data_IF_520857174203
#
_entry.id   IF_520857174203
#
_cell.length_a   1.000
_cell.length_b   1.000
_cell.length_c   1.000
_cell.angle_alpha   90.00
_cell.angle_beta   90.00
_cell.angle_gamma   90.00
#
_symmetry.space_group_name_H-M   'P 1'
#
loop_
_entity.id
_entity.type
_entity.pdbx_description
1 polymer ?
#
# COMPACT_ATOMS: atom_id res chain seq x y z
N UNK A 1 35.25 -19.29 17.51
CA UNK A 1 35.34 -19.04 15.94
C UNK A 1 33.75 -18.70 15.22
N UNK A 2 33.02 -19.36 15.52
CA UNK A 2 31.49 -18.56 15.55
C UNK A 2 30.71 -17.78 15.81
N UNK A 3 31.07 -17.51 16.97
CA UNK A 3 30.60 -16.30 18.24
C UNK A 3 31.05 -14.70 17.54
N UNK A 4 32.56 -14.52 17.03
CA UNK A 4 33.22 -13.46 16.81
C UNK A 4 32.88 -12.64 15.49
N UNK A 5 31.95 -13.72 15.06
CA UNK A 5 32.26 -13.38 12.78
C UNK A 5 30.34 -12.91 13.42
N UNK A 6 29.53 -13.33 14.25
CA UNK A 6 28.05 -12.72 14.39
C UNK A 6 28.17 -11.40 14.84
N UNK A 7 29.40 -11.42 16.10
CA UNK A 7 29.19 -9.77 16.81
C UNK A 7 29.96 -9.30 15.48
N UNK A 8 30.77 -9.00 14.45
CA UNK A 8 31.30 -8.39 13.81
C UNK A 8 30.38 -7.75 12.73
N UNK A 9 29.32 -8.73 12.34
CA UNK A 9 28.61 -8.56 11.40
C UNK A 9 26.77 -7.74 12.22
N UNK A 10 26.61 -7.95 13.34
CA UNK A 10 25.78 -7.04 14.36
C UNK A 10 26.61 -6.24 14.34
N UNK A 11 27.76 -5.43 14.33
CA UNK A 11 28.70 -4.31 14.68
C UNK A 11 28.59 -3.57 13.03
N UNK A 12 28.67 -3.94 12.17
CA UNK A 12 28.76 -3.37 10.68
C UNK A 12 27.16 -3.43 10.33
N UNK A 13 26.25 -4.01 10.80
CA UNK A 13 24.67 -3.83 10.25
C UNK A 13 24.22 -1.83 11.19
N UNK A 14 24.88 -2.07 12.60
CA UNK A 14 24.76 -1.18 13.14
C UNK A 14 25.17 0.06 12.92
N UNK A 15 26.13 0.01 12.24
CA UNK A 15 27.39 1.16 11.64
C UNK A 15 26.20 1.88 10.23
N UNK A 16 25.69 0.41 9.87
CA UNK A 16 25.28 0.90 8.59
C UNK A 16 24.00 1.56 8.40
N UNK A 17 23.45 0.81 9.43
CA UNK A 17 21.82 1.73 9.44
C UNK A 17 21.55 3.32 10.37
N UNK A 18 23.47 3.21 11.20
CA UNK A 18 23.46 4.82 11.64
C UNK A 18 23.53 5.75 10.49
N UNK A 19 24.32 5.22 9.34
CA UNK A 19 25.09 6.23 8.05
C UNK A 19 23.44 6.69 7.62
N UNK A 20 22.55 5.71 7.24
CA UNK A 20 21.47 5.45 6.78
C UNK A 20 20.53 6.43 7.36
N UNK A 21 20.37 6.65 8.59
CA UNK A 21 19.63 7.52 9.18
C UNK A 21 20.06 8.72 9.04
N UNK A 22 21.29 9.01 9.22
CA UNK A 22 22.02 10.78 9.21
C UNK A 22 21.86 11.07 7.83
N UNK A 23 21.97 10.35 6.54
CA UNK A 23 21.50 10.75 5.31
C UNK A 23 19.59 10.86 4.64
N UNK A 24 18.64 10.49 5.83
CA UNK A 24 17.65 10.08 5.59
C UNK A 24 17.08 11.18 5.90
N UNK A 25 17.47 11.84 6.82
CA UNK A 25 17.14 12.75 8.02
C UNK A 25 16.18 13.29 8.08
N UNK A 26 15.25 12.27 8.33
CA UNK A 26 13.92 12.01 8.96
C UNK A 26 13.73 12.52 10.65
N UNK A 27 12.34 13.04 11.13
CA UNK A 27 12.26 13.18 12.03
C UNK A 27 11.45 12.02 13.02
N UNK A 28 11.67 11.09 14.26
CA UNK A 28 11.37 10.51 14.12
C UNK A 28 9.73 10.86 15.12
N UNK A 29 8.79 10.06 15.00
CA UNK A 29 6.95 10.57 15.77
C UNK A 29 6.54 9.46 16.17
N UNK A 30 5.47 9.92 17.12
CA UNK A 30 4.66 8.97 17.74
C UNK A 30 3.39 8.66 17.10
N UNK A 31 2.73 7.44 17.36
CA UNK A 31 1.32 7.31 16.64
C UNK A 31 0.44 8.16 18.14
N UNK A 32 0.19 9.39 17.72
CA UNK A 32 -0.79 9.83 18.62
C UNK A 32 -2.45 9.57 18.20
N UNK A 33 -3.19 9.28 19.08
CA UNK A 33 -4.82 9.36 18.49
C UNK A 33 -5.17 10.59 18.50
N UNK A 34 -5.79 11.18 17.18
CA UNK A 34 -6.67 11.90 17.03
C UNK A 34 -8.19 12.21 16.51
N UNK A 35 -8.73 13.01 16.48
CA UNK A 35 -10.16 13.22 15.81
C UNK A 35 -9.99 14.63 15.62
N UNK A 36 -9.77 14.42 13.60
CA UNK A 36 -10.07 15.74 12.86
C UNK A 36 -10.39 15.67 11.90
N UNK A 37 -10.86 16.62 10.79
CA UNK A 37 -11.23 16.62 9.67
C UNK A 37 -9.94 16.41 8.57
N UNK A 38 -10.65 15.79 7.66
CA UNK A 38 -9.26 15.44 6.78
C UNK A 38 -10.31 16.28 5.45
N UNK A 39 -10.58 16.88 4.60
CA UNK A 39 -11.31 17.56 3.29
C UNK A 39 -12.55 17.75 4.09
N UNK A 40 -13.58 16.59 3.33
CA UNK A 40 -15.10 16.33 3.74
C UNK A 40 -15.08 15.14 4.32
N UNK A 41 -13.71 14.55 5.12
CA UNK A 41 -14.11 13.43 6.35
C UNK A 41 -13.78 13.59 7.34
N UNK A 42 -14.60 12.85 8.55
CA UNK A 42 -14.18 12.84 9.54
C UNK A 42 -13.68 11.65 9.92
N UNK A 43 -11.96 11.78 10.36
CA UNK A 43 -10.88 11.07 10.73
C UNK A 43 -10.80 10.33 11.82
N UNK A 44 -10.48 9.71 12.15
CA UNK A 44 -10.13 9.11 13.49
C UNK A 44 -8.44 8.25 13.28
N UNK A 45 -7.91 9.40 13.51
CA UNK A 45 -6.37 8.37 13.39
C UNK A 45 -5.49 8.21 14.39
N UNK A 46 -5.07 6.97 14.56
CA UNK A 46 -4.79 5.79 15.19
C UNK A 46 -5.72 5.43 16.42
N UNK A 47 -6.70 5.12 15.64
CA UNK A 47 -8.03 4.74 16.83
C UNK A 47 -7.88 3.55 17.07
N UNK A 48 -6.85 2.41 16.59
CA UNK A 48 -6.43 1.33 17.35
C UNK A 48 -5.04 1.57 16.77
N UNK A 49 -3.98 1.68 18.07
CA UNK A 49 -2.51 2.19 17.45
C UNK A 49 -1.96 0.51 17.34
N UNK A 50 -0.89 0.72 16.61
CA UNK A 50 -0.10 -1.15 16.48
C UNK A 50 0.92 -0.78 18.09
N UNK A 51 1.44 -1.63 19.00
CA UNK A 51 2.04 -1.63 20.40
C UNK A 51 3.91 -2.21 19.38
N UNK A 52 4.06 -2.18 18.25
CA UNK A 52 5.44 -2.20 17.94
C UNK A 52 6.50 -1.40 19.23
N UNK A 53 6.39 -0.57 19.40
CA UNK A 53 6.95 0.23 20.62
C UNK A 53 7.39 1.85 19.56
N UNK A 54 8.98 1.71 20.00
CA UNK A 54 9.33 3.12 19.09
C UNK A 54 9.86 2.98 17.76
N UNK A 55 9.52 3.74 16.47
CA UNK A 55 9.92 3.27 15.44
C UNK A 55 10.91 4.42 14.91
N UNK A 56 12.38 3.93 14.60
CA UNK A 56 13.00 5.20 14.00
C UNK A 56 12.57 5.56 12.63
N UNK A 57 12.25 6.78 12.07
CA UNK A 57 11.76 6.94 10.82
C UNK A 57 12.60 6.15 9.19
N UNK A 58 14.10 6.47 9.69
CA UNK A 58 14.60 5.50 8.80
C UNK A 58 15.08 4.22 9.06
N UNK A 59 14.34 3.39 9.81
CA UNK A 59 14.93 2.51 9.86
C UNK A 59 13.49 1.20 9.49
N UNK A 60 12.30 1.10 8.70
CA UNK A 60 11.97 1.08 8.53
C UNK A 60 11.08 1.57 7.26
N UNK A 61 10.15 0.58 6.96
CA UNK A 61 8.94 1.18 5.70
C UNK A 61 7.84 0.38 5.95
N UNK A 62 6.87 1.83 6.23
CA UNK A 62 5.49 1.35 6.18
C UNK A 62 4.87 1.07 5.09
N UNK A 63 3.74 -0.21 5.27
CA UNK A 63 2.83 -0.37 4.17
C UNK A 63 1.51 0.44 4.15
N UNK A 64 1.49 1.01 3.24
CA UNK A 64 0.04 1.95 3.81
C UNK A 64 -1.02 1.96 2.75
N UNK A 65 -1.72 1.39 3.67
CA UNK A 65 -3.33 0.94 2.88
C UNK A 65 -4.69 1.38 3.15
N UNK A 66 -5.19 0.75 2.38
CA UNK A 66 -6.73 1.41 2.90
C UNK A 66 -8.18 0.20 2.71
N UNK A 67 -9.20 0.27 2.83
CA UNK A 67 -10.50 -0.55 2.97
C UNK A 67 -11.41 -0.17 2.80
N UNK A 68 -12.68 -1.10 3.15
CA UNK A 68 -14.00 -1.15 4.03
C UNK A 68 -13.72 -2.53 4.99
N UNK A 69 -14.35 -2.53 5.79
CA UNK A 69 -14.30 -3.86 6.49
C UNK A 69 -14.52 -5.36 6.00
N UNK A 70 -15.02 -5.56 4.64
CA UNK A 70 -14.87 -6.40 4.15
C UNK A 70 -13.53 -6.67 3.65
N UNK A 71 -12.45 -6.22 3.31
CA UNK A 71 -11.15 -6.42 3.30
C UNK A 71 -10.75 -7.01 3.84
N UNK A 72 -11.08 -7.18 5.57
CA UNK A 72 -10.02 -7.09 6.66
C UNK A 72 -9.94 -8.35 6.69
N UNK A 73 -10.03 -9.39 5.87
CA UNK A 73 -9.50 -10.84 5.69
C UNK A 73 -8.61 -11.06 5.28
N UNK A 74 -8.07 -9.56 4.06
CA UNK A 74 -6.50 -9.51 3.65
C UNK A 74 -5.16 -9.32 5.27
N UNK A 75 -5.29 -8.71 6.10
CA UNK A 75 -4.74 -8.36 7.20
C UNK A 75 -4.14 -9.08 7.75
N UNK A 76 -4.43 -10.45 7.98
CA UNK A 76 -3.54 -11.53 8.45
C UNK A 76 -2.49 -12.22 7.37
N UNK A 77 -2.91 -12.48 6.43
CA UNK A 77 -1.78 -13.03 5.64
C UNK A 77 -0.25 -11.38 4.86
N UNK A 78 -1.18 -10.49 4.83
CA UNK A 78 -0.48 -8.83 4.46
C UNK A 78 0.75 -9.06 5.85
N UNK A 79 -0.08 -9.20 7.13
CA UNK A 79 1.12 -8.80 8.24
C UNK A 79 1.98 -9.88 8.76
N UNK A 80 1.73 -11.15 8.07
CA UNK A 80 2.77 -12.35 7.87
C UNK A 80 3.74 -12.72 7.26
N UNK A 81 4.05 -11.71 5.84
CA UNK A 81 4.57 -11.49 4.81
C UNK A 81 5.00 -9.99 5.37
N UNK A 82 4.62 -9.01 5.79
CA UNK A 82 5.24 -7.70 5.57
C UNK A 82 5.77 -8.02 6.72
N UNK A 83 5.62 -7.79 8.29
CA UNK A 83 6.65 -8.18 9.30
C UNK A 83 6.74 -6.85 9.52
N UNK A 84 6.73 -5.71 9.68
CA UNK A 84 7.00 -3.91 9.68
C UNK A 84 5.92 -3.11 9.90
N UNK A 85 5.75 -2.21 9.60
CA UNK A 85 4.36 -0.87 10.45
C UNK A 85 3.61 -1.02 9.06
N UNK A 86 2.10 -1.53 9.44
CA UNK A 86 1.12 -1.52 8.69
C UNK A 86 0.54 0.38 8.89
N UNK A 87 -0.24 0.70 8.19
CA UNK A 87 -0.96 1.98 8.30
C UNK A 87 -2.44 1.60 7.63
N UNK A 88 -3.17 1.59 8.29
CA UNK A 88 -4.50 0.76 7.58
C UNK A 88 -5.38 1.62 7.55
N UNK A 89 -5.92 2.36 6.92
CA UNK A 89 -7.24 3.51 6.89
C UNK A 89 -8.50 3.15 6.24
N UNK A 90 -9.73 2.82 7.03
CA UNK A 90 -10.78 2.10 6.79
C UNK A 90 -12.23 2.86 6.41
N UNK A 91 -12.45 3.30 5.18
CA UNK A 91 -13.77 3.63 4.91
C UNK A 91 -15.14 2.96 5.88
N UNK A 92 -15.98 3.74 6.75
CA UNK A 92 -16.88 2.96 7.31
C UNK A 92 -18.07 4.36 7.43
N UNK A 93 -19.01 4.52 6.39
CA UNK A 93 -19.95 5.71 6.82
C UNK A 93 -21.21 5.27 7.25
N UNK A 94 -21.79 6.09 8.21
CA UNK A 94 -23.21 5.31 8.55
C UNK A 94 -23.14 4.10 9.78
N UNK A 95 -23.80 3.29 8.93
CA UNK A 95 -23.90 2.01 9.65
C UNK A 95 -22.80 1.08 10.00
N UNK A 96 -21.61 1.48 8.47
CA UNK A 96 -20.40 0.72 7.96
C UNK A 96 -19.76 0.96 9.44
N UNK A 97 -19.86 1.85 10.25
CA UNK A 97 -18.60 2.45 11.53
C UNK A 97 -18.73 0.87 12.73
N UNK A 98 -20.08 0.75 13.06
CA UNK A 98 -19.87 -0.35 13.61
C UNK A 98 -19.82 -1.52 13.23
N UNK A 99 -20.06 -1.87 11.80
CA UNK A 99 -18.85 -3.03 11.87
C UNK A 99 -17.62 -3.08 11.37
N UNK A 100 -16.92 -2.30 11.26
CA UNK A 100 -16.02 -1.61 11.04
C UNK A 100 -15.02 -2.11 12.58
N UNK A 101 -15.80 -1.61 13.49
CA UNK A 101 -15.00 -1.53 14.93
C UNK A 101 -14.82 -3.00 15.44
N UNK A 102 -16.39 -3.74 15.16
CA UNK A 102 -16.30 -4.98 15.69
C UNK A 102 -15.16 -5.64 15.23
N UNK A 103 -15.23 -5.42 13.44
CA UNK A 103 -14.21 -6.51 13.00
C UNK A 103 -12.66 -5.76 13.07
N UNK A 104 -12.40 -5.15 13.96
CA UNK A 104 -11.12 -4.64 13.97
C UNK A 104 -10.35 -5.27 15.17
N UNK A 105 -11.78 -5.09 16.27
CA UNK A 105 -11.76 -6.01 18.17
C UNK A 105 -11.56 -7.19 17.59
N UNK A 106 -12.45 -8.02 16.50
CA UNK A 106 -12.24 -9.62 16.38
C UNK A 106 -10.68 -9.78 15.47
N UNK A 107 -10.62 -8.99 14.91
CA UNK A 107 -8.59 -9.23 14.16
C UNK A 107 -7.99 -8.94 15.52
N UNK A 108 -8.49 -8.10 16.46
CA UNK A 108 -7.45 -7.96 17.59
C UNK A 108 -7.11 -9.32 18.86
N UNK A 109 -8.66 -9.95 18.82
CA UNK A 109 -8.68 -11.20 19.76
C UNK A 109 -8.88 -12.37 19.46
N UNK A 110 -9.47 -12.77 18.37
CA UNK A 110 -9.46 -13.89 17.88
C UNK A 110 -8.80 -14.36 16.66
N UNK A 111 -8.20 -13.63 15.74
CA UNK A 111 -7.22 -14.20 14.69
C UNK A 111 -6.23 -14.91 14.73
N UNK A 112 -6.15 -15.71 14.51
CA UNK A 112 -4.81 -16.75 14.92
C UNK A 112 -3.57 -15.46 14.65
N UNK A 113 -3.60 -14.93 14.08
CA UNK A 113 -2.19 -13.90 13.81
C UNK A 113 -2.52 -12.89 14.85
N UNK A 114 -3.22 -12.58 15.49
CA UNK A 114 -3.71 -11.44 16.56
C UNK A 114 -2.39 -11.10 17.30
N UNK A 115 -1.35 -11.46 17.27
CA UNK A 115 -0.23 -10.65 17.99
C UNK A 115 0.81 -9.96 17.03
N UNK A 116 0.75 -10.55 15.49
CA UNK A 116 1.50 -9.46 14.77
C UNK A 116 0.34 -8.51 14.16
N UNK A 117 -0.83 -8.94 14.35
CA UNK A 117 -1.82 -7.30 13.90
C UNK A 117 -1.36 -6.58 15.44
N UNK A 118 -1.80 -6.81 16.37
CA UNK A 118 -1.25 -5.96 17.98
C UNK A 118 0.15 -5.19 17.34
N UNK A 119 0.94 -5.97 17.13
CA UNK A 119 2.47 -5.58 16.79
C UNK A 119 2.25 -4.04 15.78
N UNK A 120 1.45 -4.62 14.80
CA UNK A 120 2.29 -4.47 13.54
C UNK A 120 1.37 -3.13 12.97
N UNK A 121 -0.03 -3.56 12.77
CA UNK A 121 -1.32 -2.62 12.22
C UNK A 121 -1.90 -1.58 12.78
N UNK A 122 -1.56 -0.34 12.51
CA UNK A 122 -2.45 0.65 12.80
C UNK A 122 -3.62 0.59 11.95
N UNK A 123 -4.87 1.06 12.84
CA UNK A 123 -5.95 1.27 12.40
C UNK A 123 -6.39 2.77 12.25
N UNK A 124 -6.89 3.29 11.39
CA UNK A 124 -7.45 4.61 10.83
C UNK A 124 -8.80 4.07 10.88
N UNK A 125 -9.85 5.29 10.86
CA UNK A 125 -11.24 5.13 10.76
C UNK A 125 -11.82 6.46 9.79
N UNK A 126 -12.68 6.71 8.88
CA UNK A 126 -12.92 7.54 7.91
C UNK A 126 -14.26 7.63 7.45
N UNK A 127 -14.77 8.63 7.87
CA UNK A 127 -16.21 9.01 7.02
C UNK A 127 -16.43 10.40 6.62
N UNK A 128 -17.39 10.29 5.55
CA UNK A 128 -17.76 11.81 4.86
C UNK A 128 -18.99 12.52 5.66
N UNK A 129 -18.19 14.16 6.14
CA UNK A 129 -19.44 14.43 6.96
C UNK A 129 -20.95 14.61 6.94
N UNK A 130 -21.35 13.88 5.85
CA UNK A 130 -23.01 14.13 5.53
C UNK A 130 -23.10 12.77 5.98
N UNK A 131 -22.39 11.54 6.27
CA UNK A 131 -22.66 10.42 6.47
C UNK A 131 -21.97 9.91 8.25
N UNK A 132 -21.94 10.46 8.90
CA UNK A 132 -21.93 10.26 9.98
C UNK A 132 -22.66 9.07 10.53
N UNK A 133 -21.72 8.20 11.61
CA UNK A 133 -22.34 6.94 12.31
C UNK A 133 -23.19 8.32 13.52
N UNK A 134 -24.27 7.05 13.79
CA UNK A 134 -25.00 7.77 14.88
C UNK A 134 -23.75 7.42 16.22
N UNK A 135 -23.17 6.83 16.41
CA UNK A 135 -22.32 6.76 17.65
C UNK A 135 -21.13 6.19 17.42
N UNK A 136 -20.16 7.44 17.75
CA UNK A 136 -18.91 7.16 17.73
C UNK A 136 -18.01 6.59 18.68
N UNK A 137 -17.49 5.73 18.74
CA UNK A 137 -16.84 4.72 20.35
C UNK A 137 -15.76 5.76 20.88
N UNK A 138 -15.64 6.02 21.90
CA UNK A 138 -14.58 7.05 22.53
C UNK A 138 -13.17 5.30 22.78
N UNK A 139 -12.18 6.01 22.10
CA UNK A 139 -10.65 5.14 22.14
C UNK A 139 -10.78 4.33 22.65
N UNK A 140 -10.78 4.95 24.34
CA UNK A 140 -10.62 4.12 25.65
C UNK A 140 -11.61 3.04 26.28
N UNK A 141 -12.83 3.29 25.29
CA UNK A 141 -14.06 2.00 25.66
C UNK A 141 -13.49 0.70 24.92
N UNK A 142 -12.35 0.83 23.60
CA UNK A 142 -12.56 -0.25 23.00
C UNK A 142 -11.68 -1.47 23.71
N UNK A 143 -11.07 -1.56 24.57
CA UNK A 143 -10.33 -2.34 25.39
C UNK A 143 -11.61 -3.11 26.57
N UNK A 144 -12.65 -2.87 26.67
CA UNK A 144 -14.28 -3.17 27.34
C UNK A 144 -14.87 -3.90 26.06
N UNK A 145 -14.65 -3.96 25.12
CA UNK A 145 -15.54 -4.60 24.33
C UNK A 145 -15.01 -6.06 24.25
N UNK A 146 -15.77 -7.05 23.67
CA UNK A 146 -15.55 -8.50 24.11
C UNK A 146 -16.24 -9.37 22.68
N UNK A 147 -15.45 -9.69 22.33
CA UNK A 147 -15.54 -9.99 20.77
C UNK A 147 -15.92 -11.66 21.00
N UNK A 148 -16.73 -12.59 20.73
CA UNK A 148 -16.89 -13.92 20.89
C UNK A 148 -15.96 -15.09 19.45
N UNK A 149 -14.94 -14.97 19.82
CA UNK A 149 -14.08 -15.80 19.08
C UNK A 149 -14.57 -17.06 18.28
N UNK A 150 -15.91 -17.40 18.82
CA UNK A 150 -16.53 -18.77 17.98
C UNK A 150 -17.21 -18.41 17.19
N UNK A 151 -17.77 -17.15 17.19
CA UNK A 151 -18.27 -16.57 15.73
C UNK A 151 -17.62 -16.39 14.59
N UNK A 152 -18.01 -16.29 13.72
CA UNK A 152 -17.07 -16.04 12.61
C UNK A 152 -16.94 -14.51 12.45
N UNK A 153 -16.07 -14.01 11.57
CA UNK A 153 -15.50 -12.29 11.91
C UNK A 153 -16.69 -11.75 10.95
N UNK A 154 -17.05 -10.25 11.41
CA UNK A 154 -18.20 -9.94 10.64
C UNK A 154 -18.00 -8.91 9.34
N UNK A 155 -16.02 -9.63 9.02
CA UNK A 155 -16.18 -8.98 7.59
C UNK A 155 -16.10 -10.11 6.71
N UNK A 156 -16.45 -11.51 7.09
CA UNK A 156 -16.64 -12.55 6.53
C UNK A 156 -17.86 -12.36 5.54
N UNK A 157 -17.63 -13.28 4.57
CA UNK A 157 -18.83 -12.97 3.41
C UNK A 157 -19.76 -12.26 3.08
N UNK A 158 -19.27 -10.81 3.47
CA UNK A 158 -20.97 -9.48 3.61
C UNK A 158 -20.92 -9.46 2.32
N UNK A 159 -21.76 -9.45 1.59
CA UNK A 159 -22.32 -9.22 0.35
C UNK A 159 -22.04 -7.62 0.18
N UNK A 160 -21.54 -6.56 -0.95
CA UNK A 160 -21.82 -5.48 -1.26
C UNK A 160 -22.93 -4.72 -0.73
N UNK A 161 -24.18 -5.51 -1.14
CA UNK A 161 -25.72 -4.55 -0.54
C UNK A 161 -25.86 -4.29 0.84
N UNK A 162 -25.28 -5.40 1.41
CA UNK A 162 -25.58 -5.46 3.02
C UNK A 162 -24.50 -3.82 3.09
N UNK A 163 -23.58 -3.04 2.61
CA UNK A 163 -23.03 -1.84 3.56
C UNK A 163 -23.98 -0.19 2.94
N UNK A 164 -23.66 0.33 4.04
CA UNK A 164 -24.35 1.52 4.19
C UNK A 164 -24.17 2.52 2.62
N UNK A 165 -22.41 2.34 2.32
CA UNK A 165 -22.02 2.99 1.36
C UNK A 165 -23.11 2.21 -0.12
N UNK A 166 -23.04 1.37 -0.15
CA UNK A 166 -24.14 0.67 -1.19
C UNK A 166 -25.58 1.13 -1.06
N UNK A 167 -26.31 0.85 0.23
CA UNK A 167 -27.79 1.43 0.25
C UNK A 167 -27.84 2.92 0.05
N UNK A 168 -26.83 4.11 -0.18
CA UNK A 168 -26.78 5.01 -0.23
C UNK A 168 -26.17 5.35 -1.66
N UNK A 169 -25.78 4.80 -2.39
CA UNK A 169 -25.01 5.24 -3.83
C UNK A 169 -23.64 5.95 -3.54
N UNK A 170 -22.89 5.84 -2.28
CA UNK A 170 -21.72 6.18 -2.32
C UNK A 170 -20.57 6.09 -3.07
N UNK A 171 -19.88 6.91 -3.72
CA UNK A 171 -18.42 6.36 -4.25
C UNK A 171 -17.65 6.01 -3.32
N UNK A 172 -16.31 5.06 -3.17
CA UNK A 172 -15.87 4.92 -2.45
C UNK A 172 -14.31 5.74 -2.64
N UNK A 173 -14.07 6.63 -1.61
CA UNK A 173 -13.23 7.93 -1.38
C UNK A 173 -11.86 7.19 -1.34
N UNK A 174 -10.88 6.35 -2.36
CA UNK A 174 -9.91 5.27 -2.18
C UNK A 174 -8.43 6.53 -1.81
N UNK A 175 -8.67 7.61 -2.59
CA UNK A 175 -7.48 8.53 -2.54
C UNK A 175 -7.09 9.26 -1.26
N UNK A 176 -8.48 9.42 -0.77
CA UNK A 176 -8.57 9.96 1.03
C UNK A 176 -8.13 8.69 1.76
N UNK A 177 -8.14 7.88 1.81
CA UNK A 177 -7.65 6.66 2.21
C UNK A 177 -6.21 6.08 2.51
N UNK A 178 -5.66 6.65 1.03
CA UNK A 178 -4.60 6.77 1.07
C UNK A 178 -3.52 8.01 1.78
N UNK A 179 -4.17 8.94 1.28
CA UNK A 179 -3.75 9.77 1.94
C UNK A 179 -3.49 10.15 3.70
N UNK A 180 -4.71 9.53 4.03
CA UNK A 180 -5.10 9.40 5.44
C UNK A 180 -3.60 8.41 6.12
N UNK A 181 -3.67 7.31 5.42
CA UNK A 181 -2.82 5.50 5.74
C UNK A 181 -0.93 6.68 5.74
N UNK A 182 -0.98 7.49 4.67
CA UNK A 182 0.60 7.74 4.23
C UNK A 182 1.07 9.07 5.24
N UNK A 183 0.33 9.81 5.69
CA UNK A 183 0.07 11.12 6.67
C UNK A 183 0.55 10.62 8.10
N UNK A 184 -0.34 9.27 8.53
CA UNK A 184 -0.20 8.94 9.14
C UNK A 184 1.13 7.91 10.05
N UNK A 185 2.24 7.62 8.60
CA UNK A 185 3.14 6.90 8.47
C UNK A 185 4.12 7.57 9.93
N UNK A 186 4.90 6.30 10.44
CA UNK A 186 6.13 6.95 11.32
C UNK A 186 7.40 6.46 10.91
N UNK A 187 7.24 6.11 9.18
CA UNK A 187 8.50 5.98 8.81
C UNK A 187 9.01 6.83 7.41
N UNK A 188 9.76 7.46 6.92
CA UNK A 188 10.24 7.99 5.91
C UNK A 188 9.46 7.56 4.32
N UNK A 189 10.39 6.22 4.41
CA UNK A 189 10.01 5.55 3.32
C UNK A 189 8.60 4.72 3.99
N UNK A 190 7.52 4.77 2.37
CA UNK A 190 6.26 4.32 2.51
C UNK A 190 5.97 3.02 1.60
N UNK A 191 5.22 1.97 1.30
CA UNK A 191 4.95 1.35 0.59
C UNK A 191 3.58 1.68 0.66
N UNK A 192 2.96 2.44 -0.65
CA UNK A 192 1.45 2.84 -0.93
C UNK A 192 0.83 1.38 -1.40
N UNK A 193 -0.01 1.23 -1.16
CA UNK A 193 -0.71 -0.35 -1.50
C UNK A 193 -2.04 -0.76 -1.26
N UNK A 194 -2.80 -1.30 -2.35
CA UNK A 194 -4.18 -1.84 -2.27
C UNK A 194 -4.18 -3.15 -1.27
N UNK A 195 -5.01 -3.16 -0.10
CA UNK A 195 -4.58 -4.49 0.90
C UNK A 195 -4.76 -5.82 0.20
N UNK A 196 -4.89 -5.69 -0.83
CA UNK A 196 -5.15 -7.20 -1.40
C UNK A 196 -3.84 -7.42 -2.23
N UNK A 197 -2.39 -6.87 -1.99
CA UNK A 197 -1.08 -6.95 -2.27
C UNK A 197 -0.01 -7.55 -1.79
N UNK A 198 0.00 -8.88 -1.63
CA UNK A 198 0.80 -9.61 -0.65
C UNK A 198 2.66 -8.77 -0.88
N UNK A 199 3.60 -8.32 -0.20
CA UNK A 199 5.25 -8.23 -0.23
C UNK A 199 5.67 -9.75 -0.78
N UNK A 200 6.65 -9.87 -1.34
CA UNK A 200 7.56 -10.79 -1.27
C UNK A 200 8.09 -10.70 0.39
N UNK A 201 8.44 -11.94 1.33
CA UNK A 201 8.72 -11.57 2.46
C UNK A 201 9.87 -11.45 2.66
N UNK A 202 10.66 -10.45 3.43
CA UNK A 202 11.90 -9.54 3.91
C UNK A 202 11.77 -8.56 3.30
N UNK A 203 10.66 -7.58 2.49
CA UNK A 203 11.13 -6.82 1.38
C UNK A 203 11.63 -5.69 2.35
N UNK A 204 11.01 -5.33 3.52
CA UNK A 204 11.86 -4.10 4.40
C UNK A 204 13.31 -4.19 4.59
N UNK A 205 13.47 -5.73 4.73
CA UNK A 205 14.89 -5.61 5.50
C UNK A 205 16.06 -5.73 4.33
N UNK A 206 15.31 -6.21 3.32
CA UNK A 206 16.42 -6.32 1.63
C UNK A 206 16.25 -4.53 0.96
N UNK A 207 15.14 -3.93 1.47
CA UNK A 207 14.94 -2.89 0.94
C UNK A 207 16.23 -1.72 1.38
N UNK A 208 16.54 -1.93 3.40
CA UNK A 208 17.29 -1.00 3.34
C UNK A 208 18.88 -1.07 3.73
N UNK A 209 18.77 -3.04 3.11
CA UNK A 209 20.06 -3.26 3.02
C UNK A 209 20.74 -3.00 1.60
N UNK A 210 19.77 -2.70 0.64
CA UNK A 210 19.98 -2.43 -0.97
C UNK A 210 20.69 -0.83 -0.45
N UNK A 211 20.04 0.06 -0.06
CA UNK A 211 20.00 1.45 0.89
C UNK A 211 21.53 1.98 1.18
N UNK A 212 21.71 1.16 2.20
CA UNK A 212 22.72 1.12 3.14
C UNK A 212 24.07 1.13 1.87
N UNK A 213 23.73 -0.62 1.08
CA UNK A 213 24.64 -0.86 0.02
C UNK A 213 25.32 0.49 -0.97
N UNK A 214 23.89 1.28 -1.17
CA UNK A 214 23.89 2.46 -2.10
C UNK A 214 23.32 3.46 -1.52
N UNK A 215 24.62 4.37 -1.07
CA UNK A 215 24.53 5.49 -0.02
C UNK A 215 24.09 6.59 -1.20
N UNK A 216 24.61 5.97 -1.99
CA UNK A 216 24.40 7.35 -3.36
C UNK A 216 23.27 7.72 -3.82
N UNK A 217 22.38 6.41 -3.48
CA UNK A 217 20.91 6.88 -3.57
C UNK A 217 19.87 7.53 -2.55
N UNK A 218 20.91 7.96 -1.48
CA UNK A 218 19.81 8.25 -0.45
C UNK A 218 20.57 9.89 -0.38
N UNK A 219 21.93 10.10 -0.81
CA UNK A 219 22.36 11.16 -0.89
C UNK A 219 22.23 12.66 -1.85
N UNK A 220 21.66 11.33 -2.99
CA UNK A 220 21.13 12.27 -3.89
C UNK A 220 19.52 13.52 -3.72
N UNK A 221 20.03 14.70 -4.82
CA UNK A 221 19.10 15.92 -4.49
C UNK A 221 18.02 14.88 -6.06
N UNK A 222 17.88 14.11 -6.55
CA UNK A 222 17.06 13.14 -7.61
C UNK A 222 16.15 12.98 -6.32
N UNK A 223 14.63 12.82 -7.28
CA UNK A 223 13.27 12.60 -6.63
C UNK A 223 13.18 10.84 -7.64
N UNK A 224 13.35 9.93 -6.30
CA UNK A 224 13.69 8.29 -6.56
C UNK A 224 12.02 7.94 -6.01
N UNK A 225 11.88 6.68 -6.61
CA UNK A 225 10.87 5.63 -6.32
C UNK A 225 11.40 4.43 -6.61
N UNK A 226 10.62 3.62 -5.96
CA UNK A 226 11.06 2.24 -6.40
C UNK A 226 9.68 1.26 -6.89
N UNK A 227 9.61 1.14 -7.86
CA UNK A 227 8.71 0.22 -8.24
C UNK A 227 8.90 -1.21 -8.52
N UNK A 228 7.52 -2.04 -8.03
CA UNK A 228 7.65 -3.39 -7.47
C UNK A 228 6.79 -4.00 -8.85
N UNK A 229 7.29 -5.25 -9.35
CA UNK A 229 6.60 -6.00 -10.44
C UNK A 229 5.47 -6.69 -9.50
N UNK A 230 4.07 -6.70 -10.61
CA UNK A 230 2.77 -6.81 -9.35
C UNK A 230 2.56 -8.11 -10.34
N UNK A 231 2.05 -9.36 -9.49
CA UNK A 231 1.74 -10.33 -10.57
C UNK A 231 0.86 -10.91 -9.86
N UNK A 232 -0.36 -11.37 -10.63
CA UNK A 232 -1.96 -12.11 -9.94
C UNK A 232 -1.17 -13.80 -9.97
N UNK A 233 -1.64 -14.90 -9.23
CA UNK A 233 -1.60 -16.27 -8.86
C UNK A 233 -3.64 -17.15 -8.89
N UNK A 234 -3.04 -17.72 -9.61
CA UNK A 234 -4.48 -18.64 -8.95
C UNK A 234 -5.25 -18.81 -7.60
N UNK A 235 -6.32 -19.11 -7.35
CA UNK A 235 -6.54 -18.98 -6.17
C UNK A 235 -6.35 -20.24 -5.22
N UNK A 236 -6.12 -21.57 -6.33
CA UNK A 236 -5.29 -22.28 -5.54
C UNK A 236 -3.73 -22.52 -5.69
N UNK A 237 -3.42 -21.75 -6.24
CA UNK A 237 -1.88 -21.74 -6.32
C UNK A 237 -1.28 -21.20 -4.76
N UNK A 238 0.03 -22.11 -4.44
CA UNK A 238 0.81 -21.47 -3.41
C UNK A 238 1.24 -20.24 -3.93
N UNK A 239 1.23 -19.21 -2.89
CA UNK A 239 1.80 -17.71 -2.99
C UNK A 239 3.41 -17.90 -3.32
N UNK A 240 4.26 -17.47 -4.20
CA UNK A 240 5.45 -17.42 -4.03
C UNK A 240 6.07 -16.24 -3.26
N UNK A 241 7.14 -17.08 -2.33
CA UNK A 241 7.81 -16.29 -1.31
C UNK A 241 9.14 -15.97 -2.13
N UNK A 242 10.12 -16.71 -3.26
CA UNK A 242 10.95 -15.84 -3.72
C UNK A 242 10.36 -15.77 -5.60
N UNK A 243 11.35 -15.10 -6.57
CA UNK A 243 11.46 -14.40 -7.80
C UNK A 243 11.71 -15.83 -8.21
N UNK A 244 12.87 -17.16 -7.89
CA UNK A 244 12.49 -18.10 -8.36
C UNK A 244 11.23 -19.09 -8.42
N UNK A 245 10.30 -19.08 -7.10
CA UNK A 245 9.49 -19.51 -7.26
C UNK A 245 8.61 -19.32 -8.20
N UNK A 246 8.46 -17.48 -8.48
CA UNK A 246 7.57 -16.97 -9.13
C UNK A 246 7.70 -17.26 -10.31
N UNK A 247 9.21 -17.26 -10.96
CA UNK A 247 9.96 -17.75 -12.61
C UNK A 247 8.95 -19.17 -12.62
N UNK A 248 9.09 -20.25 -11.36
CA UNK A 248 8.32 -21.51 -11.53
C UNK A 248 7.20 -21.41 -12.56
N UNK A 249 6.30 -20.68 -11.15
CA UNK A 249 4.70 -20.53 -11.46
C UNK A 249 4.72 -20.06 -12.49
N UNK A 250 5.04 -18.69 -13.19
CA UNK A 250 4.82 -17.96 -14.86
C UNK A 250 5.15 -19.22 -15.97
N UNK A 251 6.27 -19.80 -15.70
CA UNK A 251 6.62 -21.15 -16.31
C UNK A 251 5.33 -21.86 -16.34
N UNK A 252 4.64 -22.67 -15.89
CA UNK A 252 3.58 -23.32 -15.41
C UNK A 252 2.20 -22.92 -16.09
N UNK A 253 2.11 -21.62 -16.26
CA UNK A 253 0.86 -20.48 -16.26
C UNK A 253 0.31 -20.56 -14.76
N UNK A 254 0.37 -21.24 -13.62
CA UNK A 254 0.11 -20.61 -12.74
C UNK A 254 0.30 -19.07 -12.04
N UNK A 255 1.01 -18.24 -12.15
CA UNK A 255 0.90 -17.26 -12.45
C UNK A 255 0.87 -15.84 -13.73
N UNK A 256 0.12 -15.27 -12.92
CA UNK A 256 0.71 -13.88 -14.80
C UNK A 256 1.05 -12.28 -14.40
N UNK A 257 1.71 -11.96 -15.08
CA UNK A 257 1.77 -10.49 -15.03
C UNK A 257 0.25 -9.86 -14.31
N UNK A 258 0.21 -8.96 -13.56
CA UNK A 258 -0.53 -8.35 -13.06
C UNK A 258 -1.69 -7.35 -14.38
N UNK A 259 -3.24 -7.87 -13.55
CA UNK A 259 -4.26 -6.99 -15.11
C UNK A 259 -3.99 -7.53 -16.73
N UNK A 260 -3.01 -8.64 -16.81
CA UNK A 260 -2.86 -9.04 -17.88
C UNK A 260 -4.32 -9.60 -18.61
N UNK A 261 -5.59 -9.91 -18.10
CA UNK A 261 -6.74 -9.90 -18.92
C UNK A 261 -7.53 -8.29 -18.70
N UNK A 262 -7.07 -7.71 -18.03
CA UNK A 262 -8.07 -6.47 -17.37
C UNK A 262 -7.67 -5.06 -17.76
N UNK A 263 -6.14 -4.97 -17.87
CA UNK A 263 -5.39 -3.82 -18.86
C UNK A 263 -4.02 -4.05 -18.87
N UNK A 264 -3.49 -5.41 -20.00
CA UNK A 264 -2.46 -5.44 -20.19
C UNK A 264 -0.91 -4.08 -19.88
N UNK A 265 -1.91 -3.13 -20.59
CA UNK A 265 -0.45 -2.07 -21.19
C UNK A 265 -0.44 -1.14 -19.22
N UNK A 266 -1.44 -1.09 -18.70
CA UNK A 266 -1.29 -0.59 -17.22
C UNK A 266 -0.02 -0.70 -16.24
N UNK A 267 -0.10 -1.77 -16.14
CA UNK A 267 0.75 -2.27 -14.85
C UNK A 267 2.06 -2.86 -15.89
N UNK A 268 1.92 -3.31 -17.29
CA UNK A 268 3.51 -3.81 -18.00
C UNK A 268 5.28 -2.52 -17.16
N UNK A 269 5.80 -3.26 -16.87
CA UNK A 269 7.07 -2.63 -16.28
C UNK A 269 8.15 -2.82 -17.96
N UNK A 270 8.79 -2.05 -18.19
CA UNK A 270 9.08 -1.91 -19.52
C UNK A 270 10.11 -3.29 -19.73
N UNK A 271 10.70 -3.79 -19.23
CA UNK A 271 11.69 -4.77 -19.04
C UNK A 271 11.31 -5.68 -17.93
N UNK A 272 9.64 -5.97 -18.09
CA UNK A 272 9.34 -7.17 -17.16
C UNK A 272 9.93 -8.82 -17.95
N UNK A 273 9.93 -8.82 -18.86
CA UNK A 273 11.03 -9.96 -19.21
C UNK A 273 11.97 -10.80 -19.08
N UNK A 274 12.58 -9.48 -19.51
CA UNK A 274 14.49 -9.65 -18.95
C UNK A 274 14.48 -9.29 -17.37
N UNK A 275 13.42 -8.75 -16.39
CA UNK A 275 13.55 -8.99 -15.26
C UNK A 275 13.08 -10.35 -14.59
N UNK A 276 12.31 -11.06 -15.07
CA UNK A 276 11.74 -12.48 -15.25
C UNK A 276 13.05 -13.36 -14.93
N UNK A 277 13.81 -12.92 -16.30
CA UNK A 277 14.55 -14.21 -16.95
C UNK A 277 15.87 -13.82 -15.95
N UNK A 278 16.13 -12.68 -15.40
CA UNK A 278 17.55 -12.02 -14.76
C UNK A 278 17.53 -13.37 -13.61
N UNK A 279 18.70 -14.10 -13.22
CA UNK A 279 19.04 -15.45 -12.46
C UNK A 279 20.15 -14.41 -11.43
N UNK A 280 19.43 -14.04 -10.79
CA UNK A 280 20.42 -13.51 -9.63
C UNK A 280 20.41 -14.54 -8.32
N UNK A 281 21.27 -15.11 -8.30
CA UNK A 281 21.72 -16.02 -7.31
C UNK A 281 21.76 -15.85 -5.62
N UNK A 282 21.88 -14.47 -5.79
CA UNK A 282 21.53 -13.77 -4.38
C UNK A 282 19.78 -13.59 -4.14
N UNK A 283 19.65 -14.31 -3.14
CA UNK A 283 18.23 -13.82 -3.05
C UNK A 283 18.22 -12.44 -2.68
N UNK A 284 18.81 -11.78 -3.19
CA UNK A 284 19.22 -10.11 -2.17
C UNK A 284 18.74 -9.44 -3.19
N UNK A 285 17.44 -8.21 -2.62
CA UNK A 285 17.01 -6.65 -3.02
C UNK A 285 17.66 -5.73 -3.84
N UNK A 286 18.64 -5.66 -5.04
CA UNK A 286 18.83 -4.97 -5.65
C UNK A 286 18.52 -4.01 -6.58
N UNK A 287 18.90 -2.99 -7.22
CA UNK A 287 18.56 -2.04 -8.42
C UNK A 287 18.29 -2.77 -10.10
N UNK A 288 17.18 -3.20 -10.32
CA UNK A 288 17.55 -3.82 -11.60
C UNK A 288 17.68 -2.63 -12.94
N UNK A 289 17.08 -1.59 -12.64
CA UNK A 289 17.09 -1.02 -13.66
C UNK A 289 16.51 0.64 -13.14
N UNK A 290 17.45 1.47 -14.14
CA UNK A 290 16.81 2.76 -14.44
C UNK A 290 15.99 3.44 -14.84
N UNK A 291 14.86 4.06 -14.83
CA UNK A 291 13.81 4.29 -15.74
C UNK A 291 12.87 5.92 -15.64
N UNK A 292 12.64 6.25 -16.24
CA UNK A 292 11.24 7.53 -16.56
C UNK A 292 10.01 7.00 -16.48
N UNK A 293 8.95 7.12 -15.99
CA UNK A 293 7.63 6.61 -16.11
C UNK A 293 7.66 6.70 -17.49
N UNK A 294 6.95 5.99 -18.69
CA UNK A 294 6.48 6.33 -19.98
C UNK A 294 4.90 5.31 -19.66
N UNK A 295 4.01 6.77 -20.67
CA UNK A 295 3.25 6.43 -21.14
C UNK A 295 1.91 5.97 -20.07
N UNK A 296 0.62 5.10 -19.83
CA UNK A 296 0.17 4.58 -18.82
C UNK A 296 0.35 4.26 -17.62
N UNK A 297 1.76 3.47 -17.69
CA UNK A 297 2.28 2.83 -16.54
C UNK A 297 2.22 3.60 -15.18
N UNK A 298 1.22 2.78 -14.19
CA UNK A 298 0.95 3.24 -12.71
C UNK A 298 1.52 2.09 -11.76
N UNK A 299 2.37 2.11 -11.38
CA UNK A 299 2.95 1.16 -10.83
C UNK A 299 2.85 1.64 -9.29
N UNK A 300 2.88 0.31 -8.30
CA UNK A 300 2.76 0.23 -6.82
C UNK A 300 4.59 0.44 -6.96
N UNK A 301 4.66 1.11 -5.57
CA UNK A 301 6.79 1.42 -5.33
C UNK A 301 6.75 1.97 -4.15
N UNK A 302 7.57 1.61 -3.70
CA UNK A 302 8.10 2.07 -2.39
C UNK A 302 8.46 3.44 -2.42
N UNK A 303 8.21 4.20 -1.93
CA UNK A 303 8.38 5.96 -1.68
C UNK A 303 8.55 6.77 -0.87
N UNK A 304 8.07 7.95 -0.84
CA UNK A 304 8.70 8.58 0.52
C UNK A 304 7.18 9.04 1.02
N UNK A 305 7.32 9.08 2.15
CA UNK A 305 6.02 9.94 2.87
C UNK A 305 5.77 11.42 2.37
N UNK A 306 7.21 12.25 1.36
CA UNK A 306 6.98 13.39 1.22
C UNK A 306 6.48 13.49 -0.63
N UNK A 307 6.36 12.32 -1.06
CA UNK A 307 5.75 12.11 -2.21
C UNK A 307 4.74 12.85 -2.92
N UNK A 308 3.93 12.92 -3.76
CA UNK A 308 2.48 13.70 -3.86
C UNK A 308 1.66 13.13 -3.19
N UNK A 309 0.33 13.81 -2.70
CA UNK A 309 -0.55 13.32 -2.66
C UNK A 309 -1.97 12.78 -3.52
N UNK A 310 -2.31 11.84 -3.57
CA UNK A 310 -3.32 11.17 -4.43
C UNK A 310 -4.27 12.03 -4.28
N UNK A 311 -5.01 12.15 -5.72
CA UNK A 311 -6.26 13.61 -5.58
C UNK A 311 -7.48 12.88 -4.97
N UNK A 312 -7.81 13.39 -4.32
CA UNK A 312 -8.99 12.67 -3.44
C UNK A 312 -10.23 13.19 -3.97
N UNK A 313 -10.38 14.07 -5.27
CA UNK A 313 -11.46 14.14 -6.25
C UNK A 313 -11.95 12.82 -7.17
N UNK A 314 -11.28 11.87 -6.81
CA UNK A 314 -10.92 10.61 -7.86
C UNK A 314 -11.55 9.74 -6.97
N UNK A 315 -12.48 8.39 -7.36
CA UNK A 315 -12.74 7.93 -6.37
C UNK A 315 -12.72 6.82 -7.59
N UNK A 316 -12.63 4.96 -6.81
CA UNK A 316 -12.14 3.49 -6.88
C UNK A 316 -13.21 3.28 -8.27
N UNK A 317 -14.78 3.70 -7.97
CA UNK A 317 -15.87 3.65 -9.04
C UNK A 317 -15.36 4.47 -10.12
N UNK A 318 -14.37 5.46 -10.01
CA UNK A 318 -13.91 6.63 -11.13
C UNK A 318 -13.27 5.69 -11.94
N UNK A 319 -12.44 5.23 -11.66
CA UNK A 319 -11.20 4.49 -12.46
C UNK A 319 -9.42 5.56 -12.29
N UNK A 320 -8.96 5.11 -12.92
CA UNK A 320 -7.82 5.98 -13.25
C UNK A 320 -6.80 6.83 -11.94
N UNK A 321 -7.49 6.81 -10.82
CA UNK A 321 -6.89 7.40 -9.69
C UNK A 321 -5.38 7.38 -9.64
N UNK A 322 -4.58 5.91 -10.13
CA UNK A 322 -3.38 5.64 -9.98
C UNK A 322 -2.43 5.82 -11.00
N UNK A 323 -3.12 6.67 -12.27
CA UNK A 323 -2.66 6.95 -13.52
C UNK A 323 -2.76 8.64 -13.13
N UNK A 324 -3.36 9.53 -12.80
CA UNK A 324 -2.95 10.78 -12.32
C UNK A 324 -1.95 10.94 -11.12
N UNK A 325 -1.77 10.15 -10.18
CA UNK A 325 -1.22 10.20 -9.49
C UNK A 325 0.64 9.88 -10.02
N UNK A 326 0.71 9.03 -10.60
CA UNK A 326 1.74 8.66 -12.00
C UNK A 326 2.01 9.80 -12.48
N UNK A 327 1.45 10.51 -13.13
CA UNK A 327 1.50 11.66 -13.64
C UNK A 327 2.17 12.63 -13.30
N UNK A 328 1.76 13.05 -11.54
CA UNK A 328 2.49 13.60 -11.53
C UNK A 328 3.88 13.72 -10.80
N UNK A 329 4.44 12.65 -10.48
CA UNK A 329 5.61 11.80 -10.48
C UNK A 329 6.27 12.14 -11.68
N UNK A 330 5.81 11.64 -12.43
CA UNK A 330 6.42 12.56 -14.51
C UNK A 330 6.85 13.63 -14.27
N UNK A 331 5.39 14.61 -14.04
CA UNK A 331 5.65 15.95 -14.17
C UNK A 331 7.22 16.72 -13.02
N UNK A 332 7.15 15.69 -11.74
CA UNK A 332 8.13 16.30 -11.26
C UNK A 332 9.65 15.27 -11.34
N UNK A 333 9.86 14.86 -12.60
CA UNK A 333 10.89 14.53 -12.78
C UNK A 333 11.40 13.05 -12.25
N UNK A 334 10.72 12.56 -11.33
CA UNK A 334 10.98 11.22 -10.46
C UNK A 334 11.65 10.20 -11.92
N UNK A 335 12.74 9.27 -10.75
CA UNK A 335 13.51 8.66 -11.22
C UNK A 335 12.95 7.02 -10.52
N UNK A 336 12.80 5.97 -11.90
CA UNK A 336 12.21 4.90 -11.21
C UNK A 336 13.08 3.57 -11.24
N UNK A 337 13.30 3.38 -9.98
CA UNK A 337 14.69 2.24 -9.69
C UNK A 337 13.49 1.07 -9.42
N UNK A 338 13.26 0.45 -10.84
CA UNK A 338 12.86 -1.08 -10.41
C UNK A 338 13.70 -1.76 -9.70
N UNK A 339 12.44 -2.64 -8.50
CA UNK A 339 13.99 -3.73 -7.89
C UNK A 339 13.68 -4.88 -8.32
N UNK A 340 15.36 -5.68 -7.84
CA UNK A 340 15.43 -7.33 -8.51
C UNK A 340 14.83 -7.60 -7.10
N UNK A 341 14.39 -9.17 -7.23
CA UNK A 341 13.71 -10.02 -5.92
C UNK A 341 12.87 -8.99 -5.26
N UNK A 342 12.18 -8.47 -5.49
CA UNK A 342 10.82 -7.57 -4.93
C UNK A 342 9.85 -7.32 -5.72
N UNK A 343 8.48 -8.26 -4.77
CA UNK A 343 7.48 -8.20 -5.90
C UNK A 343 6.20 -8.02 -5.17
N UNK A 344 5.09 -7.68 -5.77
CA UNK A 344 3.77 -8.26 -5.30
C UNK A 344 3.07 -9.39 -6.11
N UNK A 345 2.15 -9.73 -5.32
CA UNK A 345 1.17 -11.12 -5.81
C UNK A 345 -0.02 -11.08 -5.03
N UNK A 346 -0.83 -10.50 -6.36
CA UNK A 346 -2.53 -10.46 -5.82
C UNK A 346 -3.53 -11.21 -5.51
N UNK A 347 -4.30 -11.55 -4.54
CA UNK A 347 -5.11 -12.69 -4.03
C UNK A 347 -6.34 -12.32 -3.92
N UNK A 348 -7.32 -13.21 -4.28
CA UNK A 348 -7.49 -14.48 -4.43
C UNK A 348 -7.69 -15.46 -5.73
N UNK A 349 -7.33 -14.15 -7.01
CA UNK A 349 -7.30 -15.07 -8.19
C UNK A 349 -6.86 -14.46 -9.14
N UNK A 350 -6.33 -14.93 -10.56
CA UNK A 350 -6.43 -14.04 -11.72
C UNK A 350 -7.63 -13.35 -11.77
N UNK A 351 -7.84 -12.27 -11.78
CA UNK A 351 -8.83 -11.43 -12.11
C UNK A 351 -9.05 -11.23 -13.98
N UNK A 352 -10.45 -12.07 -14.45
CA UNK A 352 -10.36 -12.14 -15.75
C UNK A 352 -11.62 -10.50 -16.53
N UNK A 353 -11.55 -9.50 -15.77
CA UNK A 353 -11.91 -8.34 -16.02
C UNK A 353 -13.70 -8.87 -15.65
N UNK A 354 -14.11 -7.32 -15.84
CA UNK A 354 -15.60 -7.30 -15.36
C UNK A 354 -16.19 -6.11 -15.71
N UNK A 355 -16.86 -6.32 -17.16
CA UNK A 355 -17.60 -5.03 -17.50
C UNK A 355 -18.98 -4.42 -16.71
N UNK A 356 -19.20 -3.66 -15.98
CA UNK A 356 -19.74 -2.95 -15.66
C UNK A 356 -20.45 -1.37 -16.12
N UNK A 357 -21.21 -1.94 -16.85
CA UNK A 357 -21.76 -0.55 -17.79
C UNK A 357 -22.34 0.61 -17.14
N UNK A 358 -22.17 0.74 -15.64
CA UNK A 358 -22.85 2.36 -14.46
C UNK A 358 -21.06 2.18 -14.20
N UNK A 359 -19.99 1.51 -14.08
CA UNK A 359 -18.84 1.71 -13.99
C UNK A 359 -17.94 2.51 -15.19
N UNK A 360 -18.32 2.12 -16.22
CA UNK A 360 -17.67 2.43 -17.36
C UNK A 360 -18.59 3.71 -18.13
N UNK A 361 -19.36 4.07 -17.21
CA UNK A 361 -20.55 5.46 -17.90
C UNK A 361 -19.74 6.67 -16.43
N UNK A 362 -19.27 5.83 -15.29
CA UNK A 362 -18.46 7.05 -14.36
C UNK A 362 -16.89 7.15 -14.64
N UNK A 363 -16.53 6.11 -15.22
CA UNK A 363 -15.38 6.54 -15.69
C UNK A 363 -15.00 7.25 -16.96
N UNK A 364 -16.02 7.09 -17.71
CA UNK A 364 -15.75 7.85 -18.83
C UNK A 364 -15.77 9.47 -18.98
N UNK A 365 -17.16 10.15 -17.41
CA UNK A 365 -16.80 11.04 -17.07
C UNK A 365 -15.65 11.79 -16.56
N UNK A 366 -15.19 10.55 -15.42
CA UNK A 366 -13.88 11.25 -15.06
C UNK A 366 -12.65 11.01 -15.95
N UNK A 367 -12.87 10.55 -16.95
CA UNK A 367 -12.06 10.43 -17.98
C UNK A 367 -11.78 12.02 -18.95
N UNK A 368 -13.25 12.61 -19.18
CA UNK A 368 -13.63 13.43 -19.36
C UNK A 368 -12.93 14.87 -18.63
N UNK A 369 -13.55 14.84 -17.37
CA UNK A 369 -12.85 15.21 -16.21
C UNK A 369 -11.27 15.64 -16.38
N UNK A 370 -10.91 14.24 -15.97
CA UNK A 370 -8.75 14.44 -16.57
C UNK A 370 -8.57 15.13 -17.76
N UNK A 371 -8.96 14.64 -18.99
CA UNK A 371 -8.39 15.53 -20.46
C UNK A 371 -8.62 17.26 -19.75
N UNK A 372 -9.60 17.38 -19.28
CA UNK A 372 -10.41 18.88 -19.76
C UNK A 372 -9.86 19.96 -18.33
N UNK A 373 -9.37 19.30 -17.37
CA UNK A 373 -9.11 19.66 -16.10
C UNK A 373 -7.67 19.27 -15.43
N UNK A 374 -8.02 18.73 -14.63
CA UNK A 374 -6.71 17.91 -13.96
C UNK A 374 -5.53 18.00 -15.28
N UNK A 375 -5.71 17.78 -16.73
CA UNK A 375 -4.31 17.90 -17.31
C UNK A 375 -3.26 19.34 -16.65
N UNK A 376 -4.43 20.13 -17.09
CA UNK A 376 -4.43 21.65 -16.84
C UNK A 376 -3.55 21.96 -15.50
N UNK A 377 -4.40 21.58 -14.47
CA UNK A 377 -3.95 21.92 -13.29
C UNK A 377 -2.91 21.37 -12.72
N UNK A 378 -2.64 20.11 -12.78
CA UNK A 378 -1.63 19.09 -12.89
C UNK A 378 -0.20 20.11 -13.92
N UNK A 379 -0.30 20.54 -14.61
CA UNK A 379 0.96 21.36 -15.30
C UNK A 379 1.07 22.48 -14.64
N UNK A 380 -0.04 23.21 -14.28
CA UNK A 380 0.05 24.38 -13.21
C UNK A 380 0.72 24.35 -11.89
N UNK A 381 0.25 22.62 -11.41
CA UNK A 381 0.69 22.86 -9.82
C UNK A 381 2.22 22.00 -10.08
N UNK A 382 2.63 21.06 -10.95
CA UNK A 382 3.71 20.15 -10.45
C UNK A 382 4.78 20.65 -11.67
N UNK A 383 4.44 21.52 -12.34
CA UNK A 383 4.98 22.35 -14.19
C UNK A 383 5.41 20.76 -15.37
N UNK A 384 6.00 21.25 -15.95
CA UNK A 384 5.93 20.77 -17.43
C UNK A 384 7.13 19.85 -17.36
N UNK A 385 7.17 18.60 -17.95
CA UNK A 385 8.21 17.90 -18.32
C UNK A 385 7.62 16.97 -19.44
N UNK A 386 8.58 16.48 -20.34
CA UNK A 386 8.70 16.38 -21.59
C UNK A 386 8.87 14.77 -21.70
N UNK A 387 7.50 14.09 -22.34
CA UNK A 387 7.42 13.17 -22.90
C UNK A 387 6.05 12.52 -21.41
N UNK A 388 6.13 13.59 -20.37
CA UNK A 388 5.15 13.08 -19.34
C UNK A 388 3.73 12.91 -20.19
N UNK A 389 2.84 11.74 -20.09
CA UNK A 389 1.59 11.68 -20.34
C UNK A 389 0.49 11.26 -19.77
N UNK A 390 -0.75 11.73 -19.97
CA UNK A 390 -2.03 11.28 -18.42
C UNK A 390 -3.23 10.56 -19.44
#
# INVERSE_FOLDING_TARGET
MQTGRLEEEDEDEAVYMIGLRLAVNCTDREAEFAKMQHSNYWTLVNYVPANHGRIRCATSVTYTTHGDYRYLSNVAPLVERWRAPISLALYAPGTDFKATVHSIMWLQQCAPERELIKRWVSFHIYFHVEHMPDKVYAQKSLGSMKEKCTRAATFDNVPQSALYRSQHELDYPINVGRNIAKQSSLTHYILASDIELYPTPGLVDGFLKMLTANMHLVNTNERIVYPLNIFEVHANATMPSTKMELKSQLATGEAIPFHTHVCPQCNMAQNLPVWINQTDNAQSINVFSISKRLNLWDPIYIGTIHDPEYDERLSWEGMSDKMVHSYALCLMDYSFLTLDNAFLVHKPGIKMGHTDPARLSLAAKIYKKIRNRFLVEYLQKYGYQEGCTL
#
